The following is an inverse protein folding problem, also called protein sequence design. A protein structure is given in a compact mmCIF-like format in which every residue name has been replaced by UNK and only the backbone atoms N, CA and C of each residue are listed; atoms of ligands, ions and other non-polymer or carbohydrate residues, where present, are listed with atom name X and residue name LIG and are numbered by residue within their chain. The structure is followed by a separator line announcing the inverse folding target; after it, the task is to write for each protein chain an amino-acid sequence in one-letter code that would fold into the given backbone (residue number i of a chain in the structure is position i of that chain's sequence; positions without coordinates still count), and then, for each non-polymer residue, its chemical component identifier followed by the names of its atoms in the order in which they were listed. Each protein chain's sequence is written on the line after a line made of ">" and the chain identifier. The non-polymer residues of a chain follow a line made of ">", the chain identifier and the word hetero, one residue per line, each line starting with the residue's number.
data_IF_570421302114
#
_entry.id   IF_570421302114
#
_cell.length_a   1.000
_cell.length_b   1.000
_cell.length_c   1.000
_cell.angle_alpha   90.00
_cell.angle_beta   90.00
_cell.angle_gamma   90.00
#
_symmetry.space_group_name_H-M   'P 1'
#
loop_
_entity.id
_entity.type
_entity.pdbx_description
1 polymer ?
#
# COMPACT_ATOMS: atom_id res chain seq x y z
N UNK A 1 -32.31 11.93 14.03
CA UNK A 1 -32.57 11.03 13.12
C UNK A 1 -31.29 11.19 12.48
N UNK A 2 -29.97 11.19 12.84
CA UNK A 2 -28.91 11.75 12.25
C UNK A 2 -27.53 10.89 12.51
N UNK A 3 -28.11 9.66 12.71
CA UNK A 3 -26.41 8.72 13.44
C UNK A 3 -26.23 7.22 12.36
N UNK A 4 -27.21 7.15 11.64
CA UNK A 4 -26.99 5.92 10.88
C UNK A 4 -26.57 5.79 9.33
N UNK A 5 -26.80 6.74 8.88
CA UNK A 5 -25.39 6.90 7.32
C UNK A 5 -24.33 7.39 7.68
N UNK A 6 -23.78 7.95 8.52
CA UNK A 6 -22.63 8.50 8.53
C UNK A 6 -21.67 7.00 9.05
N UNK A 7 -22.26 5.85 9.77
CA UNK A 7 -21.33 4.50 9.55
C UNK A 7 -21.13 3.80 8.14
N UNK A 8 -22.01 3.73 7.17
CA UNK A 8 -21.64 3.02 6.11
C UNK A 8 -20.71 3.82 5.50
N UNK A 9 -20.69 5.16 5.45
CA UNK A 9 -20.17 6.37 4.52
C UNK A 9 -18.30 5.94 5.69
N UNK A 10 -18.14 6.24 6.68
CA UNK A 10 -17.32 6.26 7.67
C UNK A 10 -17.08 4.70 7.06
N UNK A 11 -17.46 3.64 7.55
CA UNK A 11 -16.79 2.19 6.80
C UNK A 11 -16.20 1.99 5.31
N UNK A 12 -16.71 2.48 4.40
CA UNK A 12 -16.53 2.76 3.09
C UNK A 12 -15.41 3.27 3.14
N UNK A 13 -15.09 4.95 3.54
CA UNK A 13 -13.68 5.58 3.33
C UNK A 13 -12.69 4.36 3.88
N UNK A 14 -12.93 3.89 5.29
CA UNK A 14 -12.19 3.23 5.62
C UNK A 14 -11.15 2.23 4.71
N UNK A 15 -12.44 1.73 4.00
CA UNK A 15 -11.94 0.03 3.15
C UNK A 15 -11.18 0.81 1.95
N UNK A 16 -11.31 1.76 1.24
CA UNK A 16 -10.97 1.99 0.67
C UNK A 16 -9.70 2.73 0.96
N UNK A 17 -9.08 3.30 1.93
CA UNK A 17 -7.88 3.92 2.91
C UNK A 17 -6.73 2.61 2.52
N UNK A 18 -7.76 1.43 3.28
CA UNK A 18 -6.62 0.37 3.43
C UNK A 18 -6.70 -0.65 2.50
N UNK A 19 -7.13 -0.75 1.49
CA UNK A 19 -7.44 -1.56 0.44
C UNK A 19 -5.72 -0.35 -0.49
N UNK A 20 -5.80 0.70 -0.40
CA UNK A 20 -4.49 1.68 -1.12
C UNK A 20 -3.32 0.90 -0.04
N UNK A 21 -3.30 0.78 1.01
CA UNK A 21 -2.38 1.19 1.88
C UNK A 21 -1.77 -0.29 2.18
N UNK A 22 -2.43 -1.26 2.15
CA UNK A 22 -2.54 -2.50 2.09
C UNK A 22 -1.89 -2.66 0.90
N UNK A 23 -1.91 -2.47 -0.68
CA UNK A 23 -1.79 -2.97 -1.73
C UNK A 23 -0.43 -2.46 -1.92
N UNK A 24 -0.11 -1.00 -1.24
CA UNK A 24 1.62 -0.34 -1.33
C UNK A 24 2.20 -1.61 -0.44
N UNK A 25 2.24 -1.67 1.11
CA UNK A 25 2.90 -2.15 1.88
C UNK A 25 3.17 -3.90 1.48
N UNK A 26 2.10 -4.22 0.69
CA UNK A 26 2.22 -5.81 0.20
C UNK A 26 3.60 -5.85 -0.80
N UNK A 27 3.45 -4.82 -1.44
CA UNK A 27 4.55 -4.52 -2.61
C UNK A 27 6.58 -3.59 -2.04
N UNK A 28 5.97 -3.34 -1.06
CA UNK A 28 7.72 -2.63 -0.40
C UNK A 28 8.56 -3.15 0.09
N UNK A 29 9.52 -3.41 -0.55
CA UNK A 29 10.45 -4.02 -0.35
C UNK A 29 11.01 -4.11 0.81
N UNK A 30 10.69 -3.27 0.87
CA UNK A 30 11.54 -2.64 3.06
C UNK A 30 10.52 -3.35 4.02
N UNK A 31 8.69 -3.77 3.57
CA UNK A 31 8.44 -4.58 4.32
C UNK A 31 8.13 -6.21 4.20
N UNK A 32 8.25 -6.06 2.73
CA UNK A 32 7.79 -7.24 1.82
C UNK A 32 8.61 -7.93 2.06
N UNK A 33 10.21 -8.08 2.34
CA UNK A 33 10.68 -9.22 2.27
C UNK A 33 10.51 -10.35 3.07
N UNK A 34 10.96 -12.05 2.95
CA UNK A 34 10.73 -13.24 3.49
C UNK A 34 11.02 -13.07 5.06
N UNK A 35 11.52 -11.88 5.78
CA UNK A 35 11.88 -11.65 6.80
C UNK A 35 10.43 -11.11 8.06
N UNK A 36 9.40 -10.71 7.00
CA UNK A 36 8.43 -10.45 8.19
C UNK A 36 7.31 -11.43 7.45
N UNK A 37 6.44 -11.93 8.36
CA UNK A 37 5.19 -12.75 8.00
C UNK A 37 3.93 -11.81 7.67
N UNK A 38 3.13 -12.25 6.52
CA UNK A 38 2.15 -11.58 6.02
C UNK A 38 0.98 -10.78 7.07
N UNK A 39 1.01 -11.64 7.77
CA UNK A 39 -0.37 -10.85 9.21
C UNK A 39 0.60 -9.75 9.54
N UNK A 40 1.58 -10.02 10.17
CA UNK A 40 2.30 -8.50 10.69
C UNK A 40 1.82 -7.12 10.07
N UNK A 41 2.21 -7.71 8.23
CA UNK A 41 1.99 -6.49 7.64
C UNK A 41 0.37 -5.93 7.25
N UNK A 42 -0.28 -6.92 7.05
CA UNK A 42 -1.53 -6.79 6.97
C UNK A 42 -2.40 -6.03 8.65
N UNK A 43 -1.70 -6.52 9.65
CA UNK A 43 -1.79 -5.90 10.97
C UNK A 43 -1.30 -4.35 11.12
N UNK A 44 0.15 -3.93 10.17
CA UNK A 44 0.48 -2.91 9.72
C UNK A 44 0.04 -2.14 9.00
N UNK A 45 -0.79 -2.31 8.10
CA UNK A 45 -1.76 -1.91 7.29
C UNK A 45 -2.77 -1.30 7.92
N UNK A 46 -2.89 -1.81 8.66
CA UNK A 46 -4.72 -1.98 9.49
C UNK A 46 -4.43 -0.78 10.03
N UNK A 47 -3.47 -0.53 10.90
CA UNK A 47 -2.91 0.79 11.99
C UNK A 47 -2.44 1.36 11.20
N UNK A 48 -2.11 1.66 9.94
CA UNK A 48 -1.80 3.33 9.78
C UNK A 48 -2.88 3.57 8.99
N UNK A 49 -4.16 2.47 8.73
CA UNK A 49 -5.45 3.54 7.82
C UNK A 49 -6.18 4.13 9.25
N UNK A 50 -6.00 3.44 10.51
CA UNK A 50 -6.70 3.87 11.24
C UNK A 50 -5.96 5.64 12.09
N UNK A 51 -4.77 5.16 11.66
CA UNK A 51 -4.09 7.34 12.38
C UNK A 51 -4.31 7.53 11.06
N UNK A 52 -4.05 6.89 9.35
CA UNK A 52 -4.77 8.34 7.94
C UNK A 52 -6.19 8.74 7.73
N UNK A 53 -7.03 7.50 8.40
CA UNK A 53 -8.54 7.72 8.86
C UNK A 53 -8.74 9.14 8.59
N UNK A 54 -8.65 9.71 9.96
CA UNK A 54 -9.37 11.49 10.74
C UNK A 54 -7.93 12.36 9.59
N UNK A 55 -7.53 12.26 9.21
CA UNK A 55 -6.36 13.02 7.91
C UNK A 55 -7.22 13.25 6.65
N UNK A 56 -7.85 11.95 5.97
CA UNK A 56 -7.73 11.81 4.87
C UNK A 56 -9.33 11.72 4.59
N UNK A 57 -10.46 11.45 5.80
CA UNK A 57 -11.51 11.28 5.41
C UNK A 57 -12.14 12.70 4.97
N UNK A 58 -11.74 13.66 5.88
CA UNK A 58 -12.38 15.14 4.35
C UNK A 58 -12.40 15.05 3.24
N UNK A 59 -11.27 14.53 2.55
CA UNK A 59 -10.85 14.58 0.72
C UNK A 59 -11.83 13.40 0.30
N UNK A 60 -12.19 12.24 0.55
CA UNK A 60 -13.54 11.21 0.14
C UNK A 60 -14.96 11.70 0.38
N UNK A 61 -15.62 11.89 -1.08
CA UNK A 61 -16.62 12.63 -0.83
C UNK A 61 -17.91 11.13 -0.63
N UNK A 62 -19.07 11.43 -1.66
CA UNK A 62 -20.27 11.04 -0.95
C UNK A 62 -19.95 9.52 -1.87
N UNK A 63 -20.35 8.05 -0.88
CA UNK A 63 -20.52 7.30 -1.72
C UNK A 63 -21.75 7.19 -2.95
N UNK A 64 -20.79 6.32 -3.83
CA UNK A 64 -21.81 6.34 -5.46
C UNK A 64 -22.75 5.41 -4.70
N UNK A 65 -23.96 5.83 -5.40
CA UNK A 65 -25.15 5.36 -5.31
C UNK A 65 -25.36 3.72 -6.15
N UNK A 66 -24.03 3.11 -6.97
CA UNK A 66 -24.44 2.09 -7.94
C UNK A 66 -22.64 1.11 -7.60
N UNK A 67 -23.59 -0.17 -7.58
CA UNK A 67 -22.14 -1.24 -7.15
C UNK A 67 -21.24 -1.12 -8.11
N UNK A 68 -21.43 -0.63 -9.72
CA UNK A 68 -20.13 -0.77 -10.02
C UNK A 68 -19.33 0.48 -10.17
N UNK A 69 -20.15 1.65 -9.85
CA UNK A 69 -18.77 2.66 -9.27
C UNK A 69 -18.19 2.62 -7.72
N UNK A 70 -18.43 1.77 -7.40
CA UNK A 70 -17.68 1.24 -5.77
C UNK A 70 -16.67 0.16 -6.23
N UNK A 71 -16.68 -0.83 -6.82
CA UNK A 71 -15.88 -1.50 -7.53
C UNK A 71 -15.06 -0.80 -8.01
N UNK A 72 -15.35 0.14 -8.78
CA UNK A 72 -14.16 1.21 -9.80
C UNK A 72 -13.31 2.05 -9.22
N UNK A 73 -13.99 2.66 -8.05
CA UNK A 73 -12.97 2.87 -7.04
C UNK A 73 -12.36 2.09 -5.85
N UNK A 74 -12.42 1.40 -5.54
CA UNK A 74 -11.41 0.27 -5.08
C UNK A 74 -10.50 -0.14 -5.58
N UNK A 75 -11.08 -0.71 -7.50
CA UNK A 75 -9.89 -1.04 -8.40
C UNK A 75 -8.72 -0.27 -8.47
N UNK A 76 -9.43 1.27 -8.71
CA UNK A 76 -8.53 2.43 -8.39
C UNK A 76 -7.74 2.56 -8.09
N UNK A 77 -8.04 2.50 -6.31
CA UNK A 77 -7.13 2.61 -4.96
C UNK A 77 -6.02 1.73 -5.19
N UNK A 78 -6.57 -0.05 -5.54
CA UNK A 78 -5.57 -0.82 -5.75
C UNK A 78 -4.41 -0.31 -6.53
N UNK A 79 -5.17 -0.11 -7.84
CA UNK A 79 -4.06 0.50 -9.21
C UNK A 79 -2.67 1.16 -8.65
N UNK A 80 -3.35 2.13 -7.95
CA UNK A 80 -2.52 3.29 -7.43
C UNK A 80 -1.77 2.93 -6.32
N UNK A 81 -1.94 2.14 -5.16
CA UNK A 81 -1.15 1.40 -4.17
C UNK A 81 -0.06 0.18 -5.11
N UNK A 82 -0.55 -0.31 -5.77
CA UNK A 82 0.45 -1.14 -6.74
C UNK A 82 1.40 -0.32 -7.52
N UNK A 83 1.29 0.51 -8.06
CA UNK A 83 2.13 1.42 -8.85
C UNK A 83 2.74 2.45 -8.07
N UNK A 84 2.64 2.55 -6.63
CA UNK A 84 3.35 3.31 -5.49
C UNK A 84 4.51 2.11 -5.25
N UNK A 85 4.08 1.03 -4.91
CA UNK A 85 4.65 -0.43 -4.32
C UNK A 85 5.50 -1.07 -5.30
N UNK A 86 5.01 -1.34 -6.69
CA UNK A 86 5.75 -1.77 -7.13
C UNK A 86 6.88 -0.06 -8.05
N UNK A 87 6.66 0.91 -8.25
CA UNK A 87 7.93 2.02 -7.99
C UNK A 87 9.44 2.08 -6.96
N UNK A 88 8.64 1.90 -5.89
CA UNK A 88 9.87 1.51 -4.79
C UNK A 88 10.18 0.09 -4.93
N UNK A 89 9.76 -1.16 -5.54
CA UNK A 89 10.50 -2.18 -5.90
C UNK A 89 11.53 -2.60 -6.95
N UNK A 90 11.27 -1.16 -7.96
CA UNK A 90 12.05 -1.01 -8.67
C UNK A 90 13.28 -0.11 -8.33
N UNK A 91 13.16 0.65 -7.76
CA UNK A 91 14.14 1.26 -6.93
C UNK A 91 15.33 0.19 -5.86
N UNK A 92 14.74 -0.68 -5.49
CA UNK A 92 15.73 -0.91 -4.52
C UNK A 92 16.23 -2.06 -5.38
N UNK A 93 15.12 -2.82 -6.76
CA UNK A 93 15.82 -3.24 -7.64
C UNK A 93 17.12 -2.81 -8.17
N UNK A 94 17.09 -1.75 -8.84
CA UNK A 94 18.19 -0.40 -9.36
C UNK A 94 19.48 -0.27 -7.96
N UNK A 95 19.04 -0.63 -6.82
CA UNK A 95 20.29 -0.49 -5.97
C UNK A 95 20.78 -1.60 -5.88
N UNK A 96 20.15 -2.78 -6.18
CA UNK A 96 20.91 -3.95 -5.64
C UNK A 96 21.88 -4.23 -6.51
N UNK A 97 21.16 -4.21 -8.14
CA UNK A 97 21.87 -4.12 -9.16
C UNK A 97 23.19 -2.96 -9.28
N UNK A 98 23.11 -2.29 -9.24
CA UNK A 98 24.83 -1.26 -8.47
C UNK A 98 24.99 -1.73 -7.51
N UNK A 99 24.73 -2.14 -7.03
CA UNK A 99 25.44 -2.96 -5.27
C UNK A 99 25.81 -3.68 -6.20
N UNK A 100 26.04 -4.69 -6.80
CA UNK A 100 26.54 -5.72 -7.16
C UNK A 100 27.68 -5.75 -8.34
N UNK A 101 27.28 -4.48 -8.78
CA UNK A 101 28.20 -3.77 -10.45
C UNK A 101 29.44 -3.20 -9.11
N UNK A 102 29.44 -2.40 -7.98
CA UNK A 102 30.19 -2.29 -7.16
C UNK A 102 31.08 -2.74 -6.85
N UNK A 103 30.65 -4.00 -6.19
CA UNK A 103 31.49 -5.31 -5.35
C UNK A 103 31.97 -6.27 -6.72
N UNK A 104 31.69 -6.60 -7.67
CA UNK A 104 32.15 -7.29 -9.01
C UNK A 104 33.68 -6.34 -9.07
N UNK A 105 33.51 -4.46 -8.99
CA UNK A 105 34.76 -4.07 -9.59
C UNK A 105 35.75 -3.62 -8.26
N UNK A 106 34.97 -3.85 -7.00
CA UNK A 106 36.02 -4.32 -6.05
C UNK A 106 36.65 -5.66 -5.96
N UNK A 107 36.65 -6.38 -6.88
CA UNK A 107 37.34 -8.08 -6.33
C UNK A 107 36.93 -8.77 -5.59
N UNK A 108 35.73 -8.20 -4.81
CA UNK A 108 34.85 -9.13 -3.92
C UNK A 108 34.13 -10.09 -4.34
N UNK A 109 34.19 -10.36 -6.23
CA UNK A 109 33.50 -11.59 -6.59
C UNK A 109 34.63 -12.46 -6.79
N UNK A 110 35.93 -12.28 -6.36
CA UNK A 110 36.73 -13.41 -6.34
C UNK A 110 36.72 -13.98 -5.03
N UNK A 111 35.68 -13.61 -3.97
CA UNK A 111 35.64 -14.66 -2.70
C UNK A 111 33.98 -15.30 -2.95
N UNK A 112 33.18 -15.59 -3.84
CA UNK A 112 31.92 -16.21 -3.81
C UNK A 112 33.37 -17.62 -4.87
#
# INVERSE_FOLDING_TARGET
>A
MITVDILPQTAFTFMLIFSRLAAMIMLMPALGETSIPTQVRLVLALLLTMVMMPLVASSYGAIPATVPGLAFIVMTEIAVGLFIGTAARLIMSALHVAGNIIAMQMSLAFAQ
#
